data_IF_258632857660
#
_entry.id   IF_258632857660
#
_cell.length_a   1.000
_cell.length_b   1.000
_cell.length_c   1.000
_cell.angle_alpha   90.00
_cell.angle_beta   90.00
_cell.angle_gamma   90.00
#
_symmetry.space_group_name_H-M   'P 1'
#
loop_
_entity.id
_entity.type
_entity.pdbx_description
1 polymer ?
#
# COMPACT_ATOMS: atom_id res chain seq x y z
N UNK A 1 -18.47 -15.76 -10.29
CA UNK A 1 -17.82 -15.05 -11.52
C UNK A 1 -16.52 -14.11 -10.80
N UNK A 2 -15.94 -14.05 -11.38
CA UNK A 2 -14.25 -13.33 -10.58
C UNK A 2 -14.63 -11.97 -10.16
N UNK A 3 -14.76 -11.51 -9.41
CA UNK A 3 -14.85 -9.59 -9.11
C UNK A 3 -13.50 -9.16 -9.82
N UNK A 4 -13.63 -8.24 -10.73
CA UNK A 4 -12.85 -7.34 -11.13
C UNK A 4 -12.14 -6.70 -9.76
N UNK A 5 -11.25 -6.26 -9.94
CA UNK A 5 -10.74 -5.42 -9.68
C UNK A 5 -10.61 -4.05 -10.35
N UNK A 6 -11.19 -3.08 -8.90
CA UNK A 6 -11.44 -1.69 -9.72
C UNK A 6 -10.35 -0.65 -10.30
N UNK A 7 -10.91 -0.21 -11.62
CA UNK A 7 -10.08 0.61 -12.41
C UNK A 7 -10.69 1.58 -12.48
N UNK A 8 -10.20 2.90 -12.02
CA UNK A 8 -10.83 4.28 -11.84
C UNK A 8 -10.93 5.26 -13.51
N UNK A 9 -11.08 6.26 -13.61
CA UNK A 9 -11.08 6.52 -14.66
C UNK A 9 -10.20 7.01 -15.40
N UNK A 10 -9.21 6.34 -15.97
CA UNK A 10 -7.92 6.76 -15.86
C UNK A 10 -8.06 7.11 -17.95
N UNK A 11 -7.30 8.23 -17.97
CA UNK A 11 -7.14 8.55 -19.25
C UNK A 11 -6.50 8.06 -20.51
N UNK A 12 -6.26 8.03 -22.01
CA UNK A 12 -5.92 7.38 -22.60
C UNK A 12 -4.61 6.86 -22.07
N UNK A 13 -3.53 7.78 -22.22
CA UNK A 13 -2.34 7.88 -21.98
C UNK A 13 -1.43 7.76 -20.59
N UNK A 14 -2.63 6.88 -19.56
CA UNK A 14 -2.61 5.59 -18.87
C UNK A 14 -3.03 4.41 -19.05
N UNK A 15 -2.92 3.73 -19.97
CA UNK A 15 -3.30 2.33 -20.44
C UNK A 15 -2.75 1.22 -19.35
N UNK A 16 -1.56 1.75 -19.76
CA UNK A 16 -0.77 0.26 -19.22
C UNK A 16 -0.89 0.29 -17.69
N UNK A 17 -1.41 1.34 -16.69
CA UNK A 17 -1.83 1.06 -15.66
C UNK A 17 -3.13 0.47 -15.43
N UNK A 18 -4.24 0.57 -16.38
CA UNK A 18 -5.02 0.50 -16.27
C UNK A 18 -5.07 -1.31 -16.67
N UNK A 19 -3.88 -1.60 -17.58
CA UNK A 19 -3.69 -2.95 -17.75
C UNK A 19 -3.27 -3.85 -16.58
N UNK A 20 -2.68 -3.60 -15.73
CA UNK A 20 -1.60 -3.87 -14.98
C UNK A 20 -2.72 -3.89 -13.94
N UNK A 21 -3.69 -2.85 -13.19
CA UNK A 21 -4.94 -2.90 -12.54
C UNK A 21 -5.51 -4.43 -12.50
N UNK A 22 -5.79 -4.46 -13.95
CA UNK A 22 -6.91 -5.51 -14.08
C UNK A 22 -6.19 -7.17 -14.44
N UNK A 23 -4.84 -7.02 -14.06
CA UNK A 23 -4.27 -8.31 -14.15
C UNK A 23 -4.20 -8.65 -12.67
N UNK A 24 -4.14 -7.97 -11.46
CA UNK A 24 -3.88 -8.14 -10.15
C UNK A 24 -4.12 -9.66 -9.71
N UNK A 25 -5.97 -9.15 -9.89
CA UNK A 25 -6.23 -10.13 -9.01
C UNK A 25 -6.94 -11.51 -9.95
N UNK A 26 -6.43 -11.65 -11.35
CA UNK A 26 -6.82 -12.89 -12.11
C UNK A 26 -6.11 -13.78 -11.71
N UNK A 27 -6.00 -15.36 -12.14
CA UNK A 27 -5.81 -16.67 -11.38
C UNK A 27 -3.75 -16.28 -11.72
N UNK A 28 -3.29 -16.40 -10.78
CA UNK A 28 -1.53 -16.02 -11.01
C UNK A 28 -1.73 -14.89 -11.11
N UNK A 29 -2.40 -14.10 -10.80
CA UNK A 29 -1.80 -12.15 -10.83
C UNK A 29 -1.27 -11.46 -9.76
N UNK A 30 -1.23 -12.48 -8.27
CA UNK A 30 -0.10 -12.45 -7.32
C UNK A 30 0.52 -13.66 -6.71
N UNK A 31 1.15 -14.08 -7.71
CA UNK A 31 2.56 -15.12 -6.97
C UNK A 31 2.63 -14.90 -5.97
N UNK A 32 2.47 -16.30 -5.10
CA UNK A 32 3.56 -15.90 -3.92
C UNK A 32 2.67 -15.10 -2.48
N UNK A 33 1.33 -15.04 -2.59
CA UNK A 33 0.31 -14.21 -1.66
C UNK A 33 -0.98 -15.39 -2.15
N UNK A 34 -1.79 -15.05 -0.44
CA UNK A 34 -3.14 -15.61 -0.72
C UNK A 34 -4.10 -14.21 -1.31
N UNK A 35 -5.02 -14.80 -1.42
CA UNK A 35 -5.87 -13.12 -1.85
C UNK A 35 -6.18 -12.01 -1.17
N UNK A 36 -6.52 -12.65 0.51
CA UNK A 36 -6.54 -12.12 1.62
C UNK A 36 -5.24 -10.92 1.43
N UNK A 37 -4.25 -11.50 1.54
CA UNK A 37 -2.80 -10.77 1.59
C UNK A 37 -3.01 -9.99 0.28
N UNK A 38 -2.86 -10.16 -0.85
CA UNK A 38 -3.02 -9.10 -1.71
C UNK A 38 -4.08 -8.11 -1.81
N UNK A 39 -5.21 -8.73 -0.98
CA UNK A 39 -6.30 -7.47 -0.93
C UNK A 39 -5.93 -6.32 0.13
N UNK A 40 -5.27 -6.94 1.20
CA UNK A 40 -5.17 -6.11 2.41
C UNK A 40 -3.71 -4.98 1.85
N UNK A 41 -3.09 -5.63 0.90
CA UNK A 41 -1.78 -4.95 0.49
C UNK A 41 -2.42 -3.68 -0.48
N UNK A 42 -3.44 -3.92 -1.29
CA UNK A 42 -3.71 -3.39 -2.28
C UNK A 42 -5.01 -2.20 -1.23
N UNK A 43 -5.39 -2.14 -0.11
CA UNK A 43 -6.40 -1.50 0.68
C UNK A 43 -5.26 -0.65 1.54
N UNK A 44 -4.14 -0.91 1.89
CA UNK A 44 -3.07 -0.32 2.64
C UNK A 44 -2.82 0.69 1.57
N UNK A 45 -2.24 0.14 0.46
CA UNK A 45 -1.54 1.19 -0.91
C UNK A 45 -2.44 1.94 -1.38
N UNK A 46 -3.72 1.69 -1.26
CA UNK A 46 -4.72 3.07 -2.14
C UNK A 46 -4.90 3.79 -0.07
N UNK A 47 -4.74 3.48 0.81
CA UNK A 47 -4.66 4.19 1.62
C UNK A 47 -3.57 5.55 1.40
N UNK A 48 -2.48 4.40 1.47
CA UNK A 48 -1.05 5.09 1.76
C UNK A 48 -1.24 6.40 0.10
N UNK A 49 -1.79 6.17 -0.72
CA UNK A 49 -2.05 7.22 -1.63
C UNK A 49 -2.68 8.51 -1.37
N UNK A 50 -3.63 8.53 -0.34
CA UNK A 50 -3.96 9.47 0.29
C UNK A 50 -5.58 9.71 -0.89
N UNK A 51 -5.47 9.29 -1.75
CA UNK A 51 -6.99 9.34 -2.86
C UNK A 51 -8.21 8.77 -2.12
N UNK A 52 -8.85 9.39 -1.46
CA UNK A 52 -10.10 9.13 -1.01
C UNK A 52 -10.83 8.09 -2.06
N UNK A 53 -11.34 8.85 -2.48
CA UNK A 53 -12.59 8.57 -3.50
C UNK A 53 -12.20 6.70 -4.13
N UNK A 54 -10.89 6.96 -4.80
CA UNK A 54 -9.99 5.38 -5.01
C UNK A 54 -10.21 4.29 -3.98
N UNK A 55 -9.47 4.94 -2.77
CA UNK A 55 -9.61 4.09 -1.53
C UNK A 55 -10.78 3.18 -0.96
N UNK A 56 -12.18 4.13 -1.16
CA UNK A 56 -13.20 3.44 -1.08
C UNK A 56 -14.19 2.55 -2.09
N UNK A 57 -13.23 2.52 -3.47
CA UNK A 57 -13.58 2.14 -4.50
C UNK A 57 -12.57 0.65 -4.12
N UNK A 58 -11.53 0.75 -3.69
CA UNK A 58 -10.85 -0.41 -3.05
C UNK A 58 -11.35 -1.00 -2.36
N UNK A 59 -11.38 -0.62 -1.02
CA UNK A 59 -12.35 -1.03 0.08
C UNK A 59 -13.46 -2.03 -0.13
N UNK A 60 -14.54 -1.16 -1.25
CA UNK A 60 -15.73 -1.78 -1.62
C UNK A 60 -15.64 -3.28 -2.48
N UNK A 61 -14.34 -3.41 -2.86
CA UNK A 61 -13.77 -4.56 -3.35
C UNK A 61 -13.13 -5.64 -2.70
N UNK A 62 -12.67 -5.25 -1.74
CA UNK A 62 -11.94 -6.30 -0.70
C UNK A 62 -12.97 -6.31 0.08
N UNK A 63 -14.03 -6.07 -0.03
CA UNK A 63 -15.03 -6.28 1.40
C UNK A 63 -15.44 -7.79 1.51
N UNK A 64 -15.50 -8.65 0.63
CA UNK A 64 -15.56 -10.20 0.97
C UNK A 64 -14.38 -11.33 1.05
N UNK A 65 -13.35 -10.08 1.09
CA UNK A 65 -11.81 -10.66 1.40
C UNK A 65 -11.35 -11.10 2.58
N UNK A 66 -11.68 -9.59 3.11
CA UNK A 66 -10.95 -8.85 4.82
C UNK A 66 -12.31 -8.99 5.59
N UNK A 67 -11.82 -9.37 6.74
CA UNK A 67 -12.85 -8.98 7.90
C UNK A 67 -12.32 -7.80 8.74
N UNK A 68 -13.63 -7.53 9.55
CA UNK A 68 -13.16 -6.26 10.07
C UNK A 68 -11.63 -5.86 10.91
N UNK A 69 -11.31 -7.14 11.98
CA UNK A 69 -10.28 -7.14 12.27
C UNK A 69 -8.97 -6.64 10.95
N UNK A 70 -9.15 -7.58 9.63
CA UNK A 70 -7.82 -7.01 9.20
C UNK A 70 -8.38 -6.07 8.44
N UNK A 71 -9.52 -5.76 8.33
CA UNK A 71 -9.32 -3.96 8.03
C UNK A 71 -8.56 -2.84 8.57
N UNK A 72 -8.65 -3.17 10.11
CA UNK A 72 -8.74 -2.51 10.92
C UNK A 72 -7.04 -2.50 11.22
N UNK A 73 -6.41 -3.66 11.02
CA UNK A 73 -5.32 -3.86 10.72
C UNK A 73 -4.10 -3.31 10.11
N UNK A 74 -4.66 -3.21 8.91
CA UNK A 74 -4.53 -2.34 7.13
C UNK A 74 -4.87 -1.23 7.39
N UNK A 75 -5.49 0.10 8.53
CA UNK A 75 -5.62 1.07 8.53
C UNK A 75 -4.77 1.30 9.53
N UNK A 76 -4.17 0.83 10.42
CA UNK A 76 -3.64 0.78 11.41
C UNK A 76 -2.09 0.55 11.21
N UNK A 77 -1.48 -0.57 10.30
CA UNK A 77 -0.60 -0.36 9.53
C UNK A 77 0.00 0.96 8.67
N UNK A 78 -1.08 1.64 8.05
CA UNK A 78 -1.15 2.77 7.11
C UNK A 78 -0.73 3.85 8.21
N UNK A 79 -1.20 4.06 9.31
CA UNK A 79 -1.16 5.34 10.06
C UNK A 79 0.03 5.52 10.82
N UNK A 80 0.42 3.64 11.22
CA UNK A 80 1.86 3.83 12.12
C UNK A 80 3.07 3.99 11.22
N UNK A 81 2.55 3.71 9.82
CA UNK A 81 3.94 3.93 8.83
C UNK A 81 4.35 5.35 8.68
N UNK A 82 2.73 5.92 8.44
CA UNK A 82 2.91 7.32 7.78
C UNK A 82 3.77 8.20 9.29
N UNK A 83 3.75 7.89 10.41
CA UNK A 83 4.66 8.31 11.55
C UNK A 83 6.14 7.60 11.44
N UNK A 84 6.53 6.50 11.42
CA UNK A 84 7.31 5.47 11.21
C UNK A 84 8.23 5.90 9.77
N UNK A 85 7.45 5.70 8.80
CA UNK A 85 8.19 5.65 7.29
C UNK A 85 9.27 7.04 7.75
N UNK A 86 8.58 8.67 7.98
CA UNK A 86 9.13 9.71 8.05
C UNK A 86 10.77 9.67 8.76
N UNK A 87 10.42 9.03 9.94
CA UNK A 87 11.38 9.38 11.11
C UNK A 87 12.79 8.56 10.80
N UNK A 88 12.01 7.01 10.71
CA UNK A 88 13.56 6.25 10.69
C UNK A 88 13.73 6.14 8.81
N UNK A 89 13.66 7.03 7.92
CA UNK A 89 14.05 7.57 6.78
C UNK A 89 15.08 8.69 6.80
N UNK A 90 14.48 9.58 7.72
CA UNK A 90 15.31 10.83 8.72
C UNK A 90 16.78 9.81 8.84
N UNK A 91 16.68 9.20 10.15
CA UNK A 91 17.52 8.56 10.64
C UNK A 91 18.51 7.75 9.55
N UNK A 92 18.10 7.61 8.70
CA UNK A 92 18.67 6.20 7.63
C UNK A 92 19.43 6.99 6.65
N UNK A 93 18.70 8.41 6.17
CA UNK A 93 19.58 9.33 5.31
C UNK A 93 20.37 9.80 5.92
N UNK A 94 20.47 10.67 7.06
CA UNK A 94 21.39 11.92 7.75
C UNK A 94 22.47 11.27 8.04
N UNK A 95 23.34 9.65 8.07
CA UNK A 95 24.06 8.73 7.72
C UNK A 95 25.05 9.49 9.46
N UNK A 96 24.60 10.00 10.31
CA UNK A 96 25.18 10.17 11.73
C UNK A 96 24.73 9.01 12.73
N UNK A 97 25.46 8.91 13.47
CA UNK A 97 25.72 7.77 14.31
C UNK A 97 24.85 8.11 15.42
N UNK A 98 25.11 9.42 15.94
CA UNK A 98 24.63 10.12 16.95
C UNK A 98 22.44 9.32 16.98
N UNK A 99 21.95 10.69 16.02
CA UNK A 99 20.39 9.75 15.85
C UNK A 99 20.68 8.57 16.05
N UNK A 100 21.10 7.60 15.85
CA UNK A 100 20.64 6.26 15.71
C UNK A 100 20.72 5.66 17.16
N UNK A 101 21.32 6.38 18.17
CA UNK A 101 21.83 6.64 19.71
C UNK A 101 20.59 6.60 20.69
N UNK A 102 20.05 7.91 19.93
CA UNK A 102 18.84 8.89 20.46
C UNK A 102 17.36 7.95 20.58
N UNK A 103 16.70 7.95 21.70
CA UNK A 103 15.90 7.42 22.05
C UNK A 103 14.74 8.45 21.09
N UNK A 104 13.77 7.26 20.29
CA UNK A 104 12.57 7.71 19.58
C UNK A 104 11.68 8.25 19.92
N UNK A 105 11.21 7.77 20.83
CA UNK A 105 10.28 8.74 21.52
C UNK A 105 8.78 8.15 20.88
N UNK A 106 8.83 7.58 20.01
CA UNK A 106 7.25 7.20 19.29
C UNK A 106 7.21 5.87 19.79
N UNK A 107 5.68 5.84 20.42
CA UNK A 107 4.48 4.87 20.68
C UNK A 107 4.49 4.17 19.16
N UNK A 108 4.84 2.74 19.40
CA UNK A 108 4.28 1.78 18.51
C UNK A 108 3.50 0.75 18.80
N UNK A 109 2.82 0.34 20.11
CA UNK A 109 2.44 -0.89 20.27
C UNK A 109 1.44 -1.76 18.84
N UNK A 110 0.98 -1.23 17.98
CA UNK A 110 0.26 -2.06 17.12
C UNK A 110 1.40 -2.61 16.59
N UNK A 111 2.60 -2.47 16.85
CA UNK A 111 3.67 -3.81 16.14
C UNK A 111 3.93 -4.68 16.54
N UNK A 112 3.15 -4.75 17.97
CA UNK A 112 3.35 -6.06 18.73
C UNK A 112 2.30 -6.89 18.68
N UNK A 113 1.10 -5.80 18.68
CA UNK A 113 -0.57 -6.43 18.77
C UNK A 113 -1.16 -5.92 17.45
N UNK A 114 -1.41 -6.35 16.54
CA UNK A 114 -1.67 -6.00 15.21
C UNK A 114 -2.84 -6.17 14.98
N UNK A 115 -3.24 -7.48 16.11
CA UNK A 115 -4.75 -8.15 16.00
C UNK A 115 -5.23 -9.07 14.73
N UNK A 116 -3.95 -9.00 13.99
CA UNK A 116 -3.82 -9.92 12.94
C UNK A 116 -2.79 -10.61 12.84
N UNK A 117 -2.37 -11.72 12.02
CA UNK A 117 -1.03 -12.74 11.50
C UNK A 117 0.23 -11.39 11.69
N UNK A 118 0.74 -11.52 11.86
CA UNK A 118 2.13 -11.14 11.75
C UNK A 118 2.86 -10.58 10.32
N UNK A 119 2.91 -12.30 9.64
CA UNK A 119 3.32 -11.41 8.04
C UNK A 119 2.27 -10.66 7.47
N UNK A 120 0.61 -10.95 7.54
CA UNK A 120 -0.46 -10.04 7.05
C UNK A 120 0.01 -8.58 7.69
N UNK A 121 0.35 -8.40 8.48
CA UNK A 121 0.70 -7.08 8.99
C UNK A 121 2.10 -6.31 8.34
N UNK A 122 2.84 -7.28 8.49
CA UNK A 122 4.27 -6.57 7.78
C UNK A 122 4.10 -6.28 5.97
N UNK A 123 3.49 -7.14 5.41
CA UNK A 123 2.94 -7.23 4.14
C UNK A 123 2.15 -5.53 3.74
N UNK A 124 1.49 -5.67 4.99
CA UNK A 124 0.97 -4.10 5.00
C UNK A 124 1.75 -3.15 5.18
N UNK A 125 2.79 -2.99 6.16
CA UNK A 125 3.77 -2.10 6.59
C UNK A 125 4.60 -2.07 5.05
N UNK A 126 5.43 -3.09 4.79
CA UNK A 126 6.14 -2.82 3.31
C UNK A 126 5.35 -2.15 2.49
N UNK A 127 4.26 -2.40 1.90
CA UNK A 127 3.21 -1.93 1.00
C UNK A 127 3.15 -0.35 1.33
N UNK A 128 3.36 0.34 2.14
CA UNK A 128 3.06 1.32 3.10
C UNK A 128 4.23 2.19 2.71
N UNK A 129 5.18 1.26 3.27
CA UNK A 129 6.87 1.91 3.27
C UNK A 129 7.55 1.82 2.10
N UNK A 130 6.63 1.13 1.24
CA UNK A 130 7.53 1.40 -0.32
C UNK A 130 6.82 2.57 -0.82
N UNK A 131 5.62 2.36 -0.86
CA UNK A 131 4.97 4.10 -1.27
C UNK A 131 5.90 5.31 -0.97
N UNK A 132 6.07 5.21 0.85
CA UNK A 132 6.41 6.46 1.53
C UNK A 132 8.10 6.48 1.44
N UNK A 133 8.53 5.66 0.66
CA UNK A 133 9.98 5.55 0.29
C UNK A 133 11.11 5.42 1.21
N UNK A 134 10.93 4.63 2.69
CA UNK A 134 11.20 4.49 4.10
C UNK A 134 12.40 3.08 3.74
N UNK A 135 13.59 3.98 3.10
CA UNK A 135 14.80 2.30 2.95
C UNK A 135 15.11 1.67 3.67
N UNK A 136 15.31 2.02 4.94
CA UNK A 136 15.33 1.08 6.68
C UNK A 136 14.25 0.30 6.54
N UNK A 137 12.76 1.34 6.72
CA UNK A 137 11.44 0.30 6.92
C UNK A 137 11.11 -0.92 5.89
N UNK A 138 11.57 -0.88 4.73
CA UNK A 138 11.16 -1.67 3.41
C UNK A 138 12.48 -2.84 3.60
N UNK A 139 13.95 -2.30 4.38
CA UNK A 139 14.33 -3.45 4.63
C UNK A 139 14.15 -4.34 5.73
N UNK A 140 13.28 -4.09 6.75
CA UNK A 140 13.07 -4.32 7.82
C UNK A 140 11.51 -5.20 7.67
N UNK A 141 10.89 -4.74 7.42
CA UNK A 141 9.74 -5.37 6.74
C UNK A 141 10.12 -6.62 5.85
N UNK A 142 10.60 -5.98 4.71
CA UNK A 142 11.33 -7.72 3.71
C UNK A 142 11.93 -8.43 4.59
N UNK A 143 12.79 -8.47 5.36
CA UNK A 143 13.32 -9.63 6.45
C UNK A 143 12.69 -10.10 7.49
N UNK A 144 11.56 -9.63 7.62
CA UNK A 144 10.60 -10.18 8.82
C UNK A 144 9.60 -10.76 8.06
N UNK A 145 9.39 -10.53 6.84
CA UNK A 145 8.73 -11.50 5.65
C UNK A 145 8.91 -12.75 5.83
N UNK A 146 10.29 -12.62 4.96
CA UNK A 146 11.40 -14.03 4.56
C UNK A 146 11.26 -14.67 5.77
N UNK A 147 11.66 -14.30 7.05
CA UNK A 147 11.45 -15.27 8.49
C UNK A 147 10.19 -16.01 8.33
N UNK A 148 8.90 -15.21 8.22
CA UNK A 148 7.76 -16.25 8.18
C UNK A 148 7.39 -16.37 7.17
N UNK A 149 8.26 -16.95 5.92
CA UNK A 149 8.24 -17.65 4.85
C UNK A 149 7.84 -17.28 3.67
N UNK A 150 7.63 -15.64 3.48
CA UNK A 150 6.95 -15.07 2.43
C UNK A 150 7.94 -15.35 1.13
N UNK A 151 7.53 -15.83 0.10
CA UNK A 151 8.87 -16.00 -0.86
C UNK A 151 9.36 -14.76 -1.28
N UNK A 152 10.11 -14.58 -2.08
CA UNK A 152 11.04 -13.16 -2.94
C UNK A 152 9.82 -12.84 -3.71
N UNK A 153 8.81 -13.68 -5.02
CA UNK A 153 7.86 -13.40 -5.64
C UNK A 153 6.99 -12.87 -4.46
N UNK A 154 6.66 -13.82 -3.42
CA UNK A 154 5.11 -12.90 -2.92
C UNK A 154 5.82 -11.73 -2.36
N UNK A 155 6.66 -11.10 -1.58
CA UNK A 155 7.26 -9.94 -1.42
C UNK A 155 7.33 -9.09 -2.84
N UNK A 156 7.90 -9.51 -4.03
CA UNK A 156 7.67 -8.62 -5.23
C UNK A 156 6.38 -8.56 -5.74
N UNK A 157 5.50 -9.39 -5.42
CA UNK A 157 3.74 -9.29 -5.88
C UNK A 157 3.10 -8.08 -4.91
N UNK A 158 3.77 -7.99 -3.52
CA UNK A 158 3.30 -7.10 -2.74
C UNK A 158 3.55 -5.94 -2.99
N UNK A 159 5.08 -5.60 -3.26
CA UNK A 159 5.14 -4.26 -4.28
C UNK A 159 4.85 -4.13 -5.25
N UNK A 160 4.36 -4.95 -6.17
CA UNK A 160 4.17 -4.21 -7.37
C UNK A 160 2.64 -4.38 -7.38
N UNK A 161 1.83 -4.80 -6.24
CA UNK A 161 0.04 -4.19 -6.36
C UNK A 161 0.36 -2.70 -5.78
N UNK A 162 1.32 -2.32 -4.94
CA UNK A 162 1.40 -1.13 -4.49
C UNK A 162 1.52 -0.13 -5.64
N UNK A 163 2.69 -0.26 -5.87
CA UNK A 163 2.60 0.57 -6.77
C UNK A 163 2.00 0.91 -8.15
N UNK A 164 1.33 -0.25 -8.36
CA UNK A 164 0.23 -0.39 -9.83
C UNK A 164 -0.88 0.64 -8.95
N UNK A 165 -1.54 0.61 -7.58
CA UNK A 165 -2.53 0.81 -6.91
C UNK A 165 -2.10 2.30 -6.64
N UNK A 166 -1.07 2.55 -6.26
CA UNK A 166 -0.34 4.06 -6.66
C UNK A 166 -0.74 4.78 -7.25
N UNK A 167 -0.45 4.67 -8.39
CA UNK A 167 0.05 4.64 -10.05
C UNK A 167 -1.22 5.51 -10.45
N UNK A 168 -2.40 4.30 -9.74
CA UNK A 168 -3.53 4.60 -10.46
C UNK A 168 -4.48 5.60 -9.24
N UNK A 169 -4.23 5.73 -8.26
CA UNK A 169 -4.88 7.05 -7.70
C UNK A 169 -4.01 8.34 -7.75
N UNK A 170 -2.91 8.64 -8.03
CA UNK A 170 -2.22 9.84 -8.01
C UNK A 170 -2.83 10.23 -9.59
N UNK A 171 -2.72 9.39 -11.08
CA UNK A 171 -3.35 9.26 -12.32
C UNK A 171 -4.54 10.24 -12.29
N UNK A 172 -5.20 9.14 -11.83
CA UNK A 172 -7.14 9.43 -11.80
C UNK A 172 -7.16 10.82 -10.50
N UNK A 173 -6.70 11.03 -9.66
CA UNK A 173 -6.58 12.25 -9.12
C UNK A 173 -6.17 13.76 -9.92
N UNK A 174 -4.97 13.47 -10.73
CA UNK A 174 -4.22 14.57 -11.66
C UNK A 174 -5.27 14.37 -12.84
N UNK A 175 -5.91 13.61 -13.49
CA UNK A 175 -6.43 13.76 -14.43
C UNK A 175 -8.44 14.61 -13.92
N UNK A 176 -8.50 14.47 -12.92
CA UNK A 176 -9.44 14.53 -12.49
C UNK A 176 -9.71 16.35 -12.36
N UNK A 177 -8.76 16.95 -11.81
CA UNK A 177 -8.45 18.20 -11.66
C UNK A 177 -8.64 18.54 -13.04
N UNK A 178 -7.63 18.57 -14.56
CA UNK A 178 -7.78 18.80 -15.50
C UNK A 178 -9.28 19.08 -16.17
N UNK A 179 -10.45 18.04 -16.09
CA UNK A 179 -11.47 17.97 -16.28
C UNK A 179 -12.51 19.45 -15.21
N UNK A 180 -11.71 19.53 -14.27
CA UNK A 180 -12.84 20.66 -13.55
C UNK A 180 -12.31 21.83 -13.89
N UNK A 181 -10.94 21.98 -14.69
CA UNK A 181 -10.34 23.16 -15.15
C UNK A 181 -10.89 23.60 -16.48
N UNK A 182 -11.28 22.99 -17.48
CA UNK A 182 -12.13 22.90 -18.55
C UNK A 182 -13.28 23.46 -18.42
N UNK A 183 -13.76 23.08 -17.03
CA UNK A 183 -15.49 23.17 -17.16
C UNK A 183 -15.62 24.61 -16.55
N UNK A 184 -14.73 25.27 -15.64
CA UNK A 184 -14.70 26.66 -15.38
C UNK A 184 -14.47 27.64 -16.66
N UNK A 185 -13.43 27.38 -17.17
CA UNK A 185 -13.47 28.44 -18.26
C UNK A 185 -14.50 28.15 -19.98
N UNK A 186 -15.17 27.40 -19.74
CA UNK A 186 -16.17 27.04 -20.60
C UNK A 186 -17.60 27.91 -20.48
N UNK A 187 -17.13 28.85 -19.01
CA UNK A 187 -19.04 29.14 -18.64
C UNK A 187 -18.32 30.74 -18.71
#
# INVERSE_FOLDING_TARGET
MTKAFPVPDLPDYAKDIKLNLSSLFRPGGTPGLAESQAAGVALASAIASRNGDYTAQVQAFVADMLDESAVHAVKAAAAVMAMNNIYYRFVHLVEDAEYHSLPARLRMNVLRSPGVAPVDFELYSLAVSAINGCGMCVRSHERSLREHGITREGVQSAVRVAAVVHAAAVTVEQASHERSTDTDQAA
#
